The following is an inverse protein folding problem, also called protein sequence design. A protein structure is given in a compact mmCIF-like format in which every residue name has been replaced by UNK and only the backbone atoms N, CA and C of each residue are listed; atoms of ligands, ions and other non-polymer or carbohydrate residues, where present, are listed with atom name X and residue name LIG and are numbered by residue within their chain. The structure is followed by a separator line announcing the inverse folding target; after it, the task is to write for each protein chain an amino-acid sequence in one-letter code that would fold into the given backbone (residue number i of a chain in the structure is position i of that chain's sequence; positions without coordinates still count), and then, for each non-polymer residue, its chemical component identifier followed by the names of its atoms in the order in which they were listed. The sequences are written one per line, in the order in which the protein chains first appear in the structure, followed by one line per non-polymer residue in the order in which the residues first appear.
data_IF_351086615235
#
_entry.id   IF_351086615235
#
_cell.length_a   1.000
_cell.length_b   1.000
_cell.length_c   1.000
_cell.angle_alpha   90.00
_cell.angle_beta   90.00
_cell.angle_gamma   90.00
#
_symmetry.space_group_name_H-M   'P 1'
#
loop_
_entity.id
_entity.type
_entity.pdbx_description
1 polymer ?
#
# COMPACT_ATOMS: atom_id res chain seq x y z
N UNK A 1 -5.70 -6.79 18.90
CA UNK A 1 -6.44 -6.40 18.16
C UNK A 1 -6.53 -7.28 17.03
N UNK A 2 -7.91 -7.16 17.15
CA UNK A 2 -9.13 -8.21 15.83
C UNK A 2 -9.01 -7.64 14.49
N UNK A 3 -8.94 -6.04 14.36
CA UNK A 3 -8.96 -5.50 13.31
C UNK A 3 -7.87 -4.63 12.70
N UNK A 4 -6.91 -4.75 12.79
CA UNK A 4 -5.66 -4.27 13.36
C UNK A 4 -5.22 -4.47 11.45
N UNK A 5 -5.08 -5.32 10.67
CA UNK A 5 -4.51 -5.15 9.46
C UNK A 5 -6.09 -4.27 8.27
N UNK A 6 -7.05 -4.95 9.07
CA UNK A 6 -8.41 -3.64 8.38
C UNK A 6 -7.97 -2.34 8.25
N UNK A 7 -7.77 -1.99 9.80
CA UNK A 7 -7.39 -0.65 10.69
C UNK A 7 -6.46 0.38 9.17
N UNK A 8 -5.32 -0.49 9.32
CA UNK A 8 -4.23 -0.09 8.28
C UNK A 8 -4.36 0.56 6.71
N UNK A 9 -5.49 -0.81 6.13
CA UNK A 9 -5.85 -1.26 4.92
C UNK A 9 -6.49 0.25 4.43
N UNK A 10 -7.65 0.43 5.55
CA UNK A 10 -8.35 1.78 5.49
C UNK A 10 -7.47 3.10 5.42
N UNK A 11 -6.64 3.34 6.41
CA UNK A 11 -5.49 4.21 6.52
C UNK A 11 -5.04 4.70 5.05
N UNK A 12 -4.29 3.26 4.79
CA UNK A 12 -3.27 3.46 3.47
C UNK A 12 -3.94 3.50 2.17
N UNK A 13 -5.62 3.24 2.18
CA UNK A 13 -6.11 3.34 0.92
C UNK A 13 -6.20 4.69 0.15
N UNK A 14 -6.24 5.90 1.05
CA UNK A 14 -6.42 7.06 1.20
C UNK A 14 -5.13 7.76 0.19
N UNK A 15 -4.00 7.01 0.03
CA UNK A 15 -2.77 7.20 -0.72
C UNK A 15 -3.15 6.75 -2.17
N UNK A 16 -3.73 5.65 -2.38
CA UNK A 16 -4.19 5.04 -3.79
C UNK A 16 -5.23 5.94 -4.02
N UNK A 17 -5.98 6.16 -3.49
CA UNK A 17 -7.50 6.96 -4.27
C UNK A 17 -7.40 8.45 -4.50
N UNK A 18 -6.13 9.03 -3.47
CA UNK A 18 -5.55 10.14 -4.63
C UNK A 18 -4.91 9.80 -5.46
N UNK A 19 -3.81 9.12 -6.18
CA UNK A 19 -3.25 9.04 -7.36
C UNK A 19 -4.26 8.17 -8.33
N UNK A 20 -5.29 7.71 -7.68
CA UNK A 20 -6.55 6.96 -9.25
C UNK A 20 -6.83 8.17 -9.54
N UNK A 21 -7.55 9.00 -8.82
CA UNK A 21 -8.29 10.25 -9.07
C UNK A 21 -6.95 11.44 -9.87
N UNK A 22 -5.63 11.71 -9.21
CA UNK A 22 -4.77 12.62 -9.30
C UNK A 22 -4.29 12.58 -11.21
N UNK A 23 -4.20 10.91 -11.32
CA UNK A 23 -3.00 10.92 -12.30
C UNK A 23 -3.94 11.49 -13.56
N UNK A 24 -5.09 11.04 -14.07
CA UNK A 24 -5.51 11.41 -15.21
C UNK A 24 -5.65 12.87 -15.27
N UNK A 25 -5.97 13.57 -13.76
CA UNK A 25 -6.33 14.97 -13.83
C UNK A 25 -4.68 15.78 -13.69
N UNK A 26 -3.94 15.77 -13.56
CA UNK A 26 -2.82 16.36 -13.61
C UNK A 26 -2.17 16.01 -15.24
N UNK A 27 -2.79 14.86 -15.80
CA UNK A 27 -2.13 14.57 -17.12
C UNK A 27 -2.91 15.61 -17.96
N UNK A 28 -4.33 15.68 -17.69
CA UNK A 28 -5.44 17.02 -18.84
C UNK A 28 -4.62 18.44 -18.37
N UNK A 29 -4.65 18.50 -17.22
CA UNK A 29 -3.89 19.87 -16.61
C UNK A 29 -2.63 20.36 -17.07
N UNK A 30 -1.31 19.42 -17.32
CA UNK A 30 -0.18 19.45 -18.01
C UNK A 30 -0.33 19.70 -19.73
N UNK A 31 -1.65 18.72 -20.67
CA UNK A 31 -1.76 19.47 -21.80
C UNK A 31 -2.80 20.66 -21.93
N UNK A 32 -3.35 21.08 -20.88
CA UNK A 32 -3.90 22.42 -20.73
C UNK A 32 -2.98 23.68 -20.84
N UNK A 33 -2.39 23.76 -19.98
CA UNK A 33 -1.34 24.63 -19.34
C UNK A 33 0.07 24.99 -19.28
N UNK A 34 0.43 23.25 -19.56
CA UNK A 34 1.93 22.87 -19.42
C UNK A 34 2.29 22.23 -18.43
N UNK A 35 3.46 21.20 -18.04
CA UNK A 35 4.17 20.89 -16.78
C UNK A 35 4.78 21.93 -15.84
N UNK A 36 5.13 23.17 -16.27
CA UNK A 36 5.55 24.30 -14.89
C UNK A 36 4.15 24.73 -14.24
N UNK A 37 2.90 25.23 -15.16
CA UNK A 37 2.14 25.43 -14.36
C UNK A 37 1.41 24.49 -13.72
N UNK A 38 1.88 23.20 -14.30
CA UNK A 38 0.52 22.39 -13.20
C UNK A 38 1.35 21.48 -12.16
N UNK A 39 2.76 21.88 -11.76
CA UNK A 39 3.50 21.76 -10.60
C UNK A 39 3.32 22.84 -9.39
N UNK A 40 3.04 23.81 -9.92
CA UNK A 40 2.10 25.24 -8.76
C UNK A 40 0.74 24.22 -8.41
N UNK A 41 -0.23 24.21 -9.42
CA UNK A 41 -1.27 23.31 -9.10
C UNK A 41 -1.01 22.22 -8.04
N UNK A 42 0.14 21.24 -8.36
CA UNK A 42 -0.02 20.02 -7.36
C UNK A 42 0.60 20.49 -6.18
N UNK A 43 1.65 22.09 -6.19
CA UNK A 43 1.69 22.35 -5.08
C UNK A 43 1.27 22.79 -3.79
N UNK A 44 -0.43 23.60 -4.68
CA UNK A 44 -1.42 23.74 -3.79
C UNK A 44 -2.27 23.07 -3.61
N UNK A 45 -2.57 21.75 -4.64
CA UNK A 45 -3.53 20.98 -3.82
C UNK A 45 -2.63 20.17 -2.55
N UNK A 46 -0.90 20.27 -2.68
CA UNK A 46 -0.73 19.18 -1.09
C UNK A 46 -0.95 20.14 -0.42
N UNK A 47 -0.43 21.83 -0.29
CA UNK A 47 -0.65 22.32 0.78
C UNK A 47 -1.96 22.27 1.59
N UNK A 48 -2.82 22.84 0.56
CA UNK A 48 -4.61 22.73 1.27
C UNK A 48 -4.88 20.94 2.03
N UNK A 49 -4.54 20.21 1.29
CA UNK A 49 -4.28 18.43 1.78
C UNK A 49 -3.57 18.64 3.02
N UNK A 50 -2.34 19.19 3.52
CA UNK A 50 -1.47 19.05 4.38
C UNK A 50 -2.35 19.54 5.40
N UNK A 51 -3.11 21.00 5.08
CA UNK A 51 -3.51 21.97 6.05
C UNK A 51 -4.84 21.34 6.72
N UNK A 52 -5.58 20.51 5.86
CA UNK A 52 -7.04 19.63 6.21
C UNK A 52 -6.84 18.94 7.17
N UNK A 53 -5.71 17.69 6.72
CA UNK A 53 -5.23 16.72 7.46
C UNK A 53 -4.53 17.09 9.15
N UNK A 54 -3.97 18.28 8.94
CA UNK A 54 -3.17 18.52 9.97
C UNK A 54 -4.52 19.26 11.29
N UNK A 55 -5.46 19.73 10.54
CA UNK A 55 -6.51 20.38 11.40
C UNK A 55 -7.48 19.02 11.87
N UNK A 56 -7.51 17.80 11.48
CA UNK A 56 -8.07 17.01 11.73
C UNK A 56 -7.21 16.28 12.45
N UNK A 57 -6.11 15.72 12.55
CA UNK A 57 -5.32 14.95 13.17
C UNK A 57 -5.72 15.38 14.36
N UNK A 58 -6.02 14.20 15.20
CA UNK A 58 -6.11 13.90 16.69
C UNK A 58 -4.69 13.47 17.29
N UNK A 59 -3.67 13.63 18.27
CA UNK A 59 -2.45 13.65 18.57
C UNK A 59 -2.28 11.91 19.52
N UNK A 60 -3.46 12.39 20.60
CA UNK A 60 -3.76 11.34 21.56
C UNK A 60 -5.09 11.29 21.62
N UNK A 61 -5.59 9.99 20.73
CA UNK A 61 -6.95 9.51 20.74
C UNK A 61 -7.01 9.05 22.07
N UNK A 62 -6.43 8.44 22.85
CA UNK A 62 -6.72 7.88 24.32
C UNK A 62 -6.56 9.19 25.23
N UNK A 63 -6.37 9.79 24.91
CA UNK A 63 -6.85 11.10 25.91
C UNK A 63 -8.45 11.64 25.67
N UNK A 64 -8.82 11.43 24.38
CA UNK A 64 -10.34 11.40 24.42
C UNK A 64 -11.35 10.12 25.11
N UNK A 65 -10.38 8.87 25.72
CA UNK A 65 -11.58 7.70 26.24
C UNK A 65 -11.82 7.13 25.42
N UNK A 66 -10.85 6.65 24.19
CA UNK A 66 -11.28 5.67 23.19
C UNK A 66 -10.32 4.53 23.34
N UNK A 67 -10.05 3.59 23.01
CA UNK A 67 -9.48 2.23 23.04
C UNK A 67 -8.67 1.43 21.53
N UNK A 68 -8.29 0.48 21.53
CA UNK A 68 -8.36 -0.04 20.50
C UNK A 68 -9.38 -0.91 20.13
N UNK A 69 -9.83 -1.37 18.89
CA UNK A 69 -11.16 -1.73 18.70
C UNK A 69 -12.22 -1.87 19.62
N UNK A 70 -12.72 -0.17 20.55
CA UNK A 70 -13.46 0.27 21.28
C UNK A 70 -13.63 -0.86 22.50
N UNK A 71 -12.37 -1.73 22.50
CA UNK A 71 -12.60 -2.45 23.74
C UNK A 71 -11.36 -2.36 24.58
N UNK A 72 -12.17 -1.92 25.85
CA UNK A 72 -11.24 -1.39 27.62
C UNK A 72 -10.30 -2.51 27.30
N UNK A 73 -8.95 -2.50 27.81
CA UNK A 73 -8.55 -3.49 28.02
C UNK A 73 -8.65 -3.70 29.76
N UNK A 74 -8.38 -5.76 29.92
CA UNK A 74 -8.66 -5.63 31.32
C UNK A 74 -7.49 -5.07 31.46
N UNK A 75 -7.31 -5.53 33.39
CA UNK A 75 -6.01 -5.43 34.05
C UNK A 75 -4.91 -5.57 34.17
N UNK A 76 -5.26 -7.32 33.73
CA UNK A 76 -4.01 -8.36 33.29
C UNK A 76 -3.04 -8.15 32.36
N UNK A 77 -4.25 -7.17 31.27
CA UNK A 77 -3.60 -7.24 29.88
C UNK A 77 -2.56 -6.10 30.28
N UNK A 78 -2.94 -4.97 31.00
CA UNK A 78 -2.38 -3.81 30.66
C UNK A 78 -0.92 -4.22 31.58
N UNK A 79 -0.92 -5.22 32.85
CA UNK A 79 0.29 -5.41 33.59
C UNK A 79 1.10 -6.34 32.48
N UNK A 80 0.63 -7.04 31.46
CA UNK A 80 1.60 -8.31 30.91
C UNK A 80 2.13 -6.87 29.42
N UNK A 81 1.62 -6.11 29.42
CA UNK A 81 1.82 -5.11 28.07
C UNK A 81 3.08 -4.23 28.93
N UNK A 82 3.21 -3.67 30.51
CA UNK A 82 3.90 -3.11 31.11
C UNK A 82 4.94 -4.11 31.19
N UNK A 83 4.97 -5.15 31.68
CA UNK A 83 5.73 -6.46 32.01
C UNK A 83 6.89 -6.85 30.34
N UNK A 84 6.30 -6.62 29.12
CA UNK A 84 6.78 -6.49 27.84
C UNK A 84 7.61 -5.57 27.68
N UNK A 85 7.08 -3.99 28.06
CA UNK A 85 7.38 -3.07 27.26
C UNK A 85 9.25 -3.22 28.43
N UNK A 86 8.78 -3.32 29.79
CA UNK A 86 9.94 -3.39 30.46
C UNK A 86 11.23 -4.28 30.02
N UNK A 87 10.59 -5.99 29.78
CA UNK A 87 11.51 -6.46 29.40
C UNK A 87 12.31 -6.63 27.94
N UNK A 88 11.58 -5.43 27.31
CA UNK A 88 11.78 -4.95 25.62
C UNK A 88 13.37 -4.91 25.53
N UNK A 89 14.18 -5.69 24.99
CA UNK A 89 15.45 -5.35 25.26
C UNK A 89 16.20 -4.66 24.27
N UNK A 90 17.04 -3.65 24.13
CA UNK A 90 16.77 -2.43 23.52
C UNK A 90 18.23 -3.18 22.59
N UNK A 91 17.97 -2.95 21.40
CA UNK A 91 18.88 -3.57 20.46
C UNK A 91 19.74 -2.36 19.55
N UNK A 92 21.11 -2.55 19.66
CA UNK A 92 21.81 -1.60 18.91
C UNK A 92 21.55 -1.68 17.74
N UNK A 93 21.55 -0.90 16.56
CA UNK A 93 21.93 -1.43 14.62
C UNK A 93 22.82 -2.44 14.82
N UNK A 94 24.22 -2.53 15.53
CA UNK A 94 24.90 -3.60 15.20
C UNK A 94 24.67 -5.02 15.33
N UNK A 95 23.68 -5.08 16.43
CA UNK A 95 23.04 -6.18 16.88
C UNK A 95 22.06 -6.52 15.82
N UNK A 96 21.55 -6.09 15.47
CA UNK A 96 20.11 -6.62 14.74
C UNK A 96 20.62 -6.93 13.27
N UNK A 97 21.80 -5.92 12.83
CA UNK A 97 22.16 -6.24 11.31
C UNK A 97 23.29 -7.69 11.56
N UNK A 98 23.37 -8.07 12.65
CA UNK A 98 23.89 -9.80 12.73
C UNK A 98 23.04 -10.29 12.63
N UNK A 99 21.76 -10.64 12.59
CA UNK A 99 20.63 -11.65 12.56
C UNK A 99 20.40 -12.27 11.45
N UNK A 100 19.90 -13.51 11.35
CA UNK A 100 19.64 -13.88 10.51
C UNK A 100 17.84 -12.76 9.68
N UNK A 101 17.28 -12.81 10.88
CA UNK A 101 15.84 -11.84 10.85
C UNK A 101 15.76 -11.02 10.24
N UNK A 102 17.12 -10.25 10.14
CA UNK A 102 16.97 -8.71 9.43
C UNK A 102 16.95 -8.94 7.96
N UNK A 103 18.03 -9.93 7.83
CA UNK A 103 17.93 -10.70 6.54
C UNK A 103 16.56 -10.92 5.79
N UNK A 104 16.32 -11.91 5.81
CA UNK A 104 14.87 -12.42 5.71
C UNK A 104 13.81 -11.44 5.51
N UNK A 105 13.69 -10.57 6.68
CA UNK A 105 13.10 -9.28 6.36
C UNK A 105 13.25 -8.22 5.13
N UNK A 106 15.01 -7.97 5.12
CA UNK A 106 15.59 -6.52 3.83
C UNK A 106 14.90 -7.72 2.47
N UNK A 107 15.14 -8.95 1.92
CA UNK A 107 14.85 -9.84 0.89
C UNK A 107 13.49 -10.02 0.72
N UNK A 108 12.74 -10.05 1.80
CA UNK A 108 11.44 -10.06 1.29
C UNK A 108 10.63 -9.24 0.64
N UNK A 109 10.98 -7.82 1.02
CA UNK A 109 11.31 -6.93 0.41
C UNK A 109 11.29 -6.43 -1.31
N UNK A 110 12.37 -7.23 -1.74
CA UNK A 110 12.72 -7.53 -2.80
C UNK A 110 11.58 -6.92 -4.24
N UNK A 111 10.32 -8.10 -4.01
CA UNK A 111 9.47 -8.23 -5.02
C UNK A 111 9.19 -6.57 -5.28
N UNK A 112 9.36 -5.50 -4.02
CA UNK A 112 8.57 -4.39 -4.51
C UNK A 112 9.46 -3.79 -5.55
N UNK A 113 10.78 -4.07 -5.95
CA UNK A 113 11.34 -3.86 -7.57
C UNK A 113 10.48 -3.93 -8.51
N UNK A 114 10.09 -4.96 -8.63
CA UNK A 114 8.95 -4.92 -9.97
C UNK A 114 8.00 -4.32 -9.55
N UNK A 115 7.21 -4.01 -8.85
CA UNK A 115 6.11 -3.08 -8.14
C UNK A 115 6.34 -1.43 -8.79
N UNK A 116 7.72 -1.08 -8.50
CA UNK A 116 8.92 0.43 -8.55
C UNK A 116 8.92 0.21 -10.22
N UNK A 117 9.19 -1.25 -10.87
CA UNK A 117 9.42 -0.98 -11.74
C UNK A 117 8.45 -0.76 -12.89
N UNK A 118 7.22 -1.36 -12.75
CA UNK A 118 5.92 -1.22 -13.32
C UNK A 118 5.50 0.35 -13.36
N UNK A 119 5.23 0.31 -12.01
CA UNK A 119 4.58 1.95 -11.66
C UNK A 119 5.75 3.30 -12.52
N UNK A 120 6.59 2.62 -12.54
CA UNK A 120 7.56 3.90 -13.07
C UNK A 120 7.89 3.84 -14.74
N UNK A 121 7.40 2.73 -15.10
CA UNK A 121 7.73 2.69 -16.63
C UNK A 121 6.44 2.38 -17.33
N UNK A 122 4.97 2.09 -16.39
CA UNK A 122 4.20 1.35 -17.49
C UNK A 122 3.80 2.57 -18.33
N UNK A 123 3.64 3.54 -18.45
CA UNK A 123 3.47 5.28 -19.51
C UNK A 123 4.41 4.68 -20.26
N UNK A 124 5.65 4.34 -20.51
CA UNK A 124 7.05 4.54 -21.49
C UNK A 124 6.30 3.16 -22.07
N UNK A 125 6.29 2.28 -21.25
CA UNK A 125 5.96 0.71 -21.86
C UNK A 125 4.72 0.71 -23.01
N UNK A 126 3.56 1.18 -22.52
CA UNK A 126 2.45 1.90 -23.15
C UNK A 126 2.61 2.78 -24.49
N UNK A 127 3.83 3.47 -24.73
CA UNK A 127 4.55 4.09 -25.83
C UNK A 127 4.95 3.58 -26.63
N UNK A 128 5.67 2.13 -26.49
CA UNK A 128 6.73 1.23 -27.13
C UNK A 128 5.69 0.28 -27.71
N UNK A 129 4.22 0.02 -27.24
CA UNK A 129 3.18 -0.66 -27.55
C UNK A 129 2.44 0.52 -28.59
N UNK A 130 2.34 1.36 -28.76
CA UNK A 130 1.81 2.73 -29.80
C UNK A 130 0.27 2.75 -28.75
N UNK A 131 0.36 2.34 -27.77
CA UNK A 131 -0.96 3.25 -26.89
C UNK A 131 -0.56 4.43 -26.46
N UNK A 132 -2.19 5.02 -27.21
CA UNK A 132 -2.25 6.42 -27.19
C UNK A 132 -1.45 7.07 -25.68
N UNK A 133 -0.83 7.82 -25.04
CA UNK A 133 -0.87 8.83 -23.52
C UNK A 133 -1.44 8.44 -22.54
N UNK A 134 -2.80 9.18 -23.13
CA UNK A 134 -3.36 8.90 -22.09
C UNK A 134 -4.86 7.63 -21.87
N UNK A 135 -4.31 6.69 -22.29
CA UNK A 135 -4.90 5.70 -22.19
C UNK A 135 -3.57 4.36 -21.68
N UNK A 136 -2.44 5.08 -21.50
CA UNK A 136 -1.58 4.24 -21.01
C UNK A 136 -1.50 4.58 -19.47
N UNK A 137 -1.79 6.29 -18.85
CA UNK A 137 -1.91 7.15 -17.60
C UNK A 137 -3.15 6.01 -17.29
N UNK A 138 -3.98 6.36 -18.22
CA UNK A 138 -5.61 5.57 -17.09
C UNK A 138 -5.36 4.05 -16.82
N UNK A 139 -4.34 2.82 -17.67
CA UNK A 139 -3.85 1.89 -17.11
C UNK A 139 -3.40 1.54 -15.55
N UNK A 140 -2.34 2.85 -15.54
CA UNK A 140 -1.57 3.02 -13.87
C UNK A 140 -2.60 3.43 -13.41
N UNK A 141 -3.40 4.17 -13.13
CA UNK A 141 -4.42 4.76 -12.27
C UNK A 141 -5.60 3.40 -12.23
N UNK A 142 -5.89 2.49 -13.27
CA UNK A 142 -6.03 1.04 -12.49
C UNK A 142 -5.37 0.08 -12.00
N UNK A 143 -4.29 0.35 -12.06
CA UNK A 143 -3.27 -0.35 -11.13
C UNK A 143 -3.70 -0.13 -10.24
N UNK A 144 -3.24 1.30 -9.58
CA UNK A 144 -3.17 1.82 -8.29
C UNK A 144 -5.01 1.63 -7.46
N UNK A 145 -5.91 1.30 -7.99
CA UNK A 145 -7.12 0.93 -8.24
C UNK A 145 -7.18 -0.38 -7.73
N UNK A 146 -6.61 -1.41 -8.36
CA UNK A 146 -6.42 -2.56 -8.33
C UNK A 146 -5.87 -2.96 -6.91
N UNK A 147 -4.69 -2.35 -6.71
CA UNK A 147 -4.06 -2.08 -5.42
C UNK A 147 -4.65 -1.79 -4.48
N UNK A 148 -5.50 -0.59 -4.66
CA UNK A 148 -6.90 -0.19 -3.52
C UNK A 148 -7.37 -1.59 -3.02
N UNK A 149 -7.93 -1.85 -4.01
CA UNK A 149 -8.85 -3.08 -3.58
C UNK A 149 -8.46 -4.58 -3.27
N UNK A 150 -6.87 -4.52 -3.46
CA UNK A 150 -6.56 -5.80 -2.83
C UNK A 150 -6.03 -5.26 -1.50
N UNK A 151 -5.46 -4.20 -1.31
CA UNK A 151 -5.04 -4.31 0.04
C UNK A 151 -6.75 -3.87 0.96
N UNK A 152 -7.86 -3.52 0.98
CA UNK A 152 -9.04 -3.67 1.63
C UNK A 152 -9.17 -5.13 1.53
N UNK A 153 -8.97 -5.91 0.89
CA UNK A 153 -9.23 -7.20 0.68
C UNK A 153 -8.44 -7.62 1.35
N UNK A 154 -6.85 -7.65 1.63
CA UNK A 154 -5.94 -8.16 2.22
C UNK A 154 -6.42 -8.44 3.64
N UNK A 155 -6.56 -6.99 3.55
CA UNK A 155 -6.48 -6.63 5.59
C UNK A 155 -7.69 -7.13 6.04
N UNK A 156 -9.02 -6.93 4.98
CA UNK A 156 -10.38 -7.72 6.00
C UNK A 156 -9.75 -9.50 5.96
N UNK A 157 -9.93 -9.95 4.83
CA UNK A 157 -9.39 -11.38 4.80
C UNK A 157 -8.23 -11.91 6.12
N UNK A 158 -7.44 -11.23 5.49
CA UNK A 158 -6.23 -11.54 7.05
C UNK A 158 -6.74 -11.58 8.38
N UNK A 159 -7.63 -10.73 9.15
CA UNK A 159 -7.81 -10.66 9.93
C UNK A 159 -9.37 -11.37 9.80
N UNK A 160 -9.94 -11.16 8.91
CA UNK A 160 -11.33 -12.59 9.00
C UNK A 160 -10.44 -13.60 9.24
N UNK A 161 -9.32 -14.54 8.64
CA UNK A 161 -8.79 -15.70 9.05
C UNK A 161 -8.30 -16.14 10.40
N UNK A 162 -7.76 -14.99 10.86
CA UNK A 162 -7.20 -14.69 12.09
C UNK A 162 -8.43 -14.53 13.43
N UNK A 163 -9.56 -14.29 13.25
CA UNK A 163 -10.64 -14.33 13.75
C UNK A 163 -11.74 -15.96 13.97
N UNK A 164 -11.24 -15.78 12.24
CA UNK A 164 -12.19 -17.60 12.50
C UNK A 164 -11.51 -19.05 12.84
N UNK A 165 -10.01 -18.60 12.21
CA UNK A 165 -9.18 -20.12 12.72
C UNK A 165 -7.94 -20.37 12.77
N UNK A 166 -7.66 -18.99 13.78
CA UNK A 166 -6.49 -18.70 14.30
C UNK A 166 -4.97 -18.79 13.04
N UNK A 167 -5.31 -18.53 11.97
CA UNK A 167 -4.53 -17.97 11.05
C UNK A 167 -3.71 -17.37 10.80
N UNK A 168 -2.37 -17.25 11.21
CA UNK A 168 -1.53 -15.95 10.94
C UNK A 168 -1.96 -15.41 9.91
N UNK A 169 -1.22 -14.12 9.99
CA UNK A 169 -1.59 -13.84 8.76
C UNK A 169 -0.60 -13.87 7.18
N UNK A 170 0.30 -14.92 7.24
CA UNK A 170 0.98 -15.18 6.29
C UNK A 170 0.12 -15.91 5.00
N UNK A 171 -0.49 -16.31 4.94
CA UNK A 171 -1.01 -16.71 3.51
C UNK A 171 -1.56 -15.61 2.94
N UNK A 172 -1.55 -14.23 3.15
CA UNK A 172 -1.98 -13.07 2.48
C UNK A 172 -0.77 -12.82 2.01
N UNK A 173 0.20 -12.92 2.91
CA UNK A 173 1.92 -12.42 2.15
C UNK A 173 2.01 -13.70 1.09
N UNK A 174 2.02 -15.01 1.07
CA UNK A 174 2.49 -15.96 0.18
C UNK A 174 1.37 -15.16 -1.02
N UNK A 175 -0.09 -14.88 -0.45
CA UNK A 175 -0.62 -14.71 -2.16
C UNK A 175 0.18 -12.97 -2.69
N UNK A 176 0.21 -12.57 -2.27
CA UNK A 176 1.02 -11.50 -2.56
C UNK A 176 2.23 -11.79 -3.56
N UNK A 177 3.11 -12.21 -2.74
CA UNK A 177 4.34 -12.38 -3.63
C UNK A 177 4.52 -13.48 -4.74
N UNK A 178 3.75 -14.62 -4.67
CA UNK A 178 3.47 -15.25 -5.56
C UNK A 178 2.16 -14.62 -6.77
N UNK A 179 1.44 -13.72 -6.47
CA UNK A 179 0.23 -13.19 -7.70
C UNK A 179 1.54 -11.92 -8.16
N UNK A 180 2.13 -11.36 -7.35
CA UNK A 180 3.26 -10.41 -7.97
C UNK A 180 4.41 -11.03 -8.68
N UNK A 181 4.77 -12.46 -8.91
CA UNK A 181 6.14 -12.97 -9.70
C UNK A 181 5.16 -13.51 -10.37
N UNK A 182 3.70 -14.20 -10.53
CA UNK A 182 3.12 -14.98 -11.99
C UNK A 182 2.62 -13.47 -12.53
N UNK A 183 2.64 -12.20 -12.28
CA UNK A 183 2.19 -11.31 -13.15
C UNK A 183 3.58 -10.45 -13.69
N UNK A 184 4.82 -10.96 -12.73
CA UNK A 184 5.91 -10.46 -13.56
C UNK A 184 6.07 -11.02 -14.91
N UNK A 185 5.77 -13.12 -14.20
CA UNK A 185 5.99 -13.61 -15.62
C UNK A 185 4.67 -13.80 -17.06
N UNK A 186 3.52 -13.40 -16.94
CA UNK A 186 3.07 -12.79 -17.56
C UNK A 186 3.23 -11.83 -18.17
N UNK A 187 3.87 -10.69 -17.78
CA UNK A 187 4.01 -9.41 -18.56
C UNK A 187 5.35 -9.54 -19.66
N UNK A 188 5.96 -11.17 -19.44
CA UNK A 188 7.12 -10.61 -20.52
C UNK A 188 6.31 -11.18 -21.96
N UNK A 189 5.06 -11.34 -21.91
CA UNK A 189 3.73 -11.70 -23.11
C UNK A 189 2.76 -10.68 -23.59
N UNK A 190 3.01 -9.43 -22.90
CA UNK A 190 2.55 -8.83 -23.02
C UNK A 190 2.58 -7.73 -24.71
N UNK A 191 1.60 -7.53 -25.55
CA UNK A 191 2.09 -7.43 -26.56
C UNK A 191 0.89 -6.23 -26.99
N UNK A 192 0.11 -6.21 -26.38
CA UNK A 192 -1.66 -5.08 -26.50
C UNK A 192 -1.88 -4.53 -25.52
N UNK A 193 -2.14 -3.33 -25.54
CA UNK A 193 -3.24 -2.80 -24.45
C UNK A 193 -4.25 -3.80 -22.96
N UNK A 194 -5.02 -4.66 -23.72
CA UNK A 194 -5.46 -5.27 -22.68
C UNK A 194 -5.19 -6.17 -22.53
N UNK A 195 -3.63 -6.76 -22.75
CA UNK A 195 -3.08 -7.60 -21.88
C UNK A 195 -1.66 -6.74 -20.86
N UNK A 196 -1.85 -5.43 -21.27
CA UNK A 196 -1.28 -4.08 -20.12
C UNK A 196 -1.97 -3.98 -19.72
N UNK A 197 -3.41 -3.74 -19.21
CA UNK A 197 -4.25 -3.45 -18.81
C UNK A 197 -4.75 -5.09 -17.58
N UNK A 198 -4.24 -6.34 -18.08
CA UNK A 198 -5.00 -7.25 -17.22
C UNK A 198 -4.11 -7.73 -16.59
N UNK A 199 -2.37 -7.65 -16.89
CA UNK A 199 -1.34 -8.00 -16.04
C UNK A 199 -0.96 -6.57 -14.78
N UNK A 200 -1.48 -5.43 -15.49
CA UNK A 200 -1.36 -4.40 -14.60
C UNK A 200 -2.76 -4.23 -12.99
N UNK A 201 -3.89 -4.80 -13.53
CA UNK A 201 -4.44 -5.05 -12.09
C UNK A 201 -4.62 -6.05 -11.43
N UNK A 202 -3.97 -7.79 -12.43
CA UNK A 202 -3.48 -8.53 -11.20
C UNK A 202 -2.31 -7.91 -10.55
N UNK A 203 -1.35 -7.98 -10.97
CA UNK A 203 -0.14 -7.09 -9.99
C UNK A 203 -0.54 -6.14 -9.02
N UNK A 204 -1.00 -5.06 -9.48
CA UNK A 204 -1.72 -3.80 -8.67
C UNK A 204 -2.52 -4.89 -7.69
N UNK A 205 -3.65 -5.94 -8.03
CA UNK A 205 -4.23 -6.45 -6.71
C UNK A 205 -3.62 -7.14 -5.76
N UNK A 206 -2.58 -7.86 -5.74
CA UNK A 206 -1.73 -9.13 -5.64
C UNK A 206 -0.39 -7.99 -4.61
N UNK A 207 -0.44 -7.12 -5.29
CA UNK A 207 0.92 -5.92 -4.14
C UNK A 207 0.03 -5.55 -3.13
N UNK A 208 -1.33 -4.62 -3.64
CA UNK A 208 -2.14 -4.48 -2.59
C UNK A 208 -2.57 -5.06 -1.28
N UNK A 209 -2.67 -6.47 -1.99
CA UNK A 209 -2.82 -7.26 -0.56
C UNK A 209 -2.15 -7.63 0.40
N UNK A 210 -0.69 -7.20 0.05
CA UNK A 210 0.35 -7.56 0.85
C UNK A 210 0.41 -6.34 1.92
N UNK A 211 0.19 -4.67 1.20
CA UNK A 211 0.26 -3.93 2.44
C UNK A 211 0.00 -3.46 3.41
N UNK A 212 -1.63 -4.25 3.35
CA UNK A 212 -2.55 -4.62 4.35
C UNK A 212 -2.33 -5.29 5.85
N UNK A 213 -1.22 -6.57 6.09
CA UNK A 213 -1.09 -7.58 6.36
C UNK A 213 -0.58 -7.02 7.96
N UNK A 214 0.66 -6.02 7.78
CA UNK A 214 1.38 -5.19 9.25
C UNK A 214 0.30 -4.22 9.61
#
# INVERSE_FOLDING_TARGET
MRRAALAISIAMTGSGLGMVILLPLIHRIIVAIGWRDSYIVLGLIMVVGAVIGASLLKKDPESAGTYPDGIKPEAGNLEARADFLARTEKWSVREALRTSSWWFLVFSQFFNIAVVGIIGHIVFWGGDLEIPRGDAVSILSFFVLAAVAGRLFGGFFSDWLMARFGISRKPVLYFCTIGVALGCFLAMGVNSETELLLVSLLIGFCYGSGLSVF
#
